data_IF_668842971885
#
_entry.id   IF_668842971885
#
_cell.length_a   1.000
_cell.length_b   1.000
_cell.length_c   1.000
_cell.angle_alpha   90.00
_cell.angle_beta   90.00
_cell.angle_gamma   90.00
#
_symmetry.space_group_name_H-M   'P 1'
#
loop_
_entity.id
_entity.type
_entity.pdbx_description
1 polymer ?
#
# COMPACT_ATOMS: atom_id res chain seq x y z
N UNK A 1 8.37 29.36 30.25
CA UNK A 1 7.28 28.07 29.05
C UNK A 1 7.07 27.68 29.86
N UNK A 2 5.53 27.39 30.20
CA UNK A 2 4.91 25.97 30.86
C UNK A 2 4.80 24.80 29.31
N UNK A 3 5.68 23.76 29.78
CA UNK A 3 5.53 22.40 28.87
C UNK A 3 3.76 22.04 29.27
N UNK A 4 3.50 22.15 28.51
CA UNK A 4 1.61 21.13 28.66
C UNK A 4 2.12 19.96 28.67
N UNK A 5 2.43 19.23 29.71
CA UNK A 5 1.95 18.04 29.68
C UNK A 5 0.81 17.33 29.43
N UNK A 6 0.58 16.83 27.82
CA UNK A 6 -0.22 15.66 28.15
C UNK A 6 -0.72 14.69 28.70
N UNK A 7 -1.22 14.90 29.60
CA UNK A 7 -1.59 14.10 30.93
C UNK A 7 -2.72 12.91 29.85
N UNK A 8 -2.02 11.58 30.04
CA UNK A 8 -2.24 10.82 29.40
C UNK A 8 -3.50 9.56 30.40
N UNK A 9 -4.62 10.36 29.99
CA UNK A 9 -5.84 9.44 30.63
C UNK A 9 -5.21 7.75 31.31
N UNK A 10 -4.85 7.05 31.89
CA UNK A 10 -4.58 5.56 31.98
C UNK A 10 -5.73 5.40 32.69
N UNK A 11 -7.25 6.12 33.28
CA UNK A 11 -8.10 5.62 33.33
C UNK A 11 -9.11 5.33 32.11
N UNK A 12 -9.02 5.83 31.27
CA UNK A 12 -10.08 5.38 29.73
C UNK A 12 -8.88 4.60 29.25
N UNK A 13 -7.97 4.51 29.03
CA UNK A 13 -7.15 2.93 28.94
C UNK A 13 -7.47 1.91 29.55
N UNK A 14 -7.68 2.11 30.74
CA UNK A 14 -8.18 1.08 31.70
C UNK A 14 -9.56 0.58 31.48
N UNK A 15 -10.32 1.37 31.07
CA UNK A 15 -11.87 1.16 30.37
C UNK A 15 -11.71 0.72 29.21
N UNK A 16 -11.22 0.72 28.29
CA UNK A 16 -10.67 0.28 26.81
C UNK A 16 -10.78 -0.53 27.05
N UNK A 17 -9.84 -1.35 27.93
CA UNK A 17 -9.31 -2.61 27.79
C UNK A 17 -10.52 -3.50 28.67
N UNK A 18 -11.70 -2.62 29.37
CA UNK A 18 -12.59 -3.58 29.78
C UNK A 18 -13.14 -4.33 28.78
N UNK A 19 -13.83 -3.41 27.08
CA UNK A 19 -14.23 -3.87 26.01
C UNK A 19 -13.99 -5.29 25.33
N UNK A 20 -14.63 -6.29 24.68
CA UNK A 20 -14.44 -6.85 24.14
C UNK A 20 -13.09 -6.85 23.25
N UNK A 21 -12.13 -7.63 22.68
CA UNK A 21 -11.04 -7.01 21.83
C UNK A 21 -11.27 -6.78 20.40
N UNK A 22 -12.50 -7.23 19.85
CA UNK A 22 -12.75 -7.03 18.41
C UNK A 22 -13.31 -5.46 18.39
N UNK A 23 -13.67 -4.82 19.67
CA UNK A 23 -13.95 -3.61 19.73
C UNK A 23 -12.89 -2.59 19.76
N UNK A 24 -12.27 -3.06 20.64
CA UNK A 24 -11.00 -2.62 21.09
C UNK A 24 -9.96 -2.08 19.34
N UNK A 25 -9.61 -3.30 19.31
CA UNK A 25 -8.83 -3.71 17.79
C UNK A 25 -9.98 -2.80 16.81
N UNK A 26 -11.19 -2.40 16.18
CA UNK A 26 -11.85 -1.34 16.09
C UNK A 26 -11.56 0.20 16.10
N UNK A 27 -12.01 0.37 17.35
CA UNK A 27 -11.53 1.75 17.89
C UNK A 27 -9.72 2.25 17.46
N UNK A 28 -9.19 1.17 17.99
CA UNK A 28 -7.75 1.33 17.76
C UNK A 28 -7.07 1.29 16.27
N UNK A 29 -7.94 1.01 15.45
CA UNK A 29 -7.67 1.10 14.17
C UNK A 29 -7.71 2.52 13.05
N UNK A 30 -9.11 3.02 13.90
CA UNK A 30 -9.24 4.43 13.50
C UNK A 30 -8.62 5.26 13.90
N UNK A 31 -7.47 5.55 14.92
CA UNK A 31 -6.26 6.33 14.85
C UNK A 31 -5.16 6.19 14.23
N UNK A 32 -4.92 7.50 13.88
CA UNK A 32 -4.03 7.77 13.51
C UNK A 32 -2.59 6.71 13.48
N UNK A 33 -2.28 6.76 12.53
CA UNK A 33 -0.74 5.29 12.75
C UNK A 33 0.04 5.65 13.10
N UNK A 34 0.00 6.98 13.60
CA UNK A 34 1.84 7.70 14.08
C UNK A 34 1.19 7.77 15.84
N UNK A 35 0.25 7.46 16.11
CA UNK A 35 0.13 7.65 17.54
C UNK A 35 0.07 6.38 17.95
N UNK A 36 -0.22 4.85 17.34
CA UNK A 36 -0.14 3.50 17.83
C UNK A 36 1.12 3.21 18.13
N UNK A 37 2.10 3.64 18.36
CA UNK A 37 3.76 3.28 19.26
C UNK A 37 3.34 4.19 20.73
N UNK A 38 2.85 4.73 20.75
CA UNK A 38 2.73 5.46 22.04
C UNK A 38 1.33 4.82 23.29
N UNK A 39 0.68 3.88 22.28
CA UNK A 39 -0.40 3.13 23.36
C UNK A 39 0.54 1.69 23.33
N UNK A 40 1.78 1.39 23.06
CA UNK A 40 1.99 0.14 23.15
C UNK A 40 2.69 0.34 24.51
N UNK A 41 2.45 1.53 25.42
CA UNK A 41 2.67 1.48 27.23
C UNK A 41 2.04 1.43 27.60
N UNK A 42 0.90 0.92 27.28
CA UNK A 42 -0.48 0.38 28.06
C UNK A 42 -0.46 -1.18 27.98
N UNK A 43 -0.06 -1.47 29.07
CA UNK A 43 -0.01 -3.10 29.16
C UNK A 43 -1.85 -4.01 29.15
N UNK A 44 -2.39 -3.16 29.38
CA UNK A 44 -4.02 -4.11 29.15
C UNK A 44 -4.56 -3.86 27.77
N UNK A 45 -3.60 -3.30 27.10
CA UNK A 45 -4.35 -3.20 25.21
C UNK A 45 -2.92 -3.58 24.68
N UNK A 46 -2.02 -3.28 24.90
CA UNK A 46 -0.79 -3.81 24.07
C UNK A 46 -0.99 -4.65 23.33
N UNK A 47 -0.87 -5.94 23.08
CA UNK A 47 -1.08 -6.75 22.53
C UNK A 47 -2.38 -6.92 20.85
N UNK A 48 -3.30 -6.21 21.45
CA UNK A 48 -3.95 -5.49 20.18
C UNK A 48 -3.35 -4.85 19.40
N UNK A 49 -2.92 -2.95 20.26
CA UNK A 49 -2.05 -2.28 19.43
C UNK A 49 -1.03 -3.05 18.52
N UNK A 50 -0.34 -3.68 18.95
CA UNK A 50 1.09 -4.91 18.13
C UNK A 50 -0.04 -5.29 17.11
N UNK A 51 -1.28 -6.17 17.24
CA UNK A 51 -1.92 -6.44 16.10
C UNK A 51 -2.03 -5.53 14.83
N UNK A 52 -2.46 -4.61 15.60
CA UNK A 52 -3.36 -3.45 14.80
C UNK A 52 -1.73 -2.95 13.92
N UNK A 53 -0.63 -2.23 14.39
CA UNK A 53 0.64 -1.92 13.60
C UNK A 53 0.85 -3.20 12.53
N UNK A 54 1.05 -4.47 13.01
CA UNK A 54 0.94 -5.46 12.25
C UNK A 54 0.10 -5.75 11.13
N UNK A 55 -1.46 -5.11 10.83
CA UNK A 55 -2.08 -5.33 10.45
C UNK A 55 -1.76 -4.91 8.53
N UNK A 56 -0.91 -3.79 8.74
CA UNK A 56 -0.76 -3.22 7.54
C UNK A 56 0.24 -1.62 7.70
N UNK A 57 1.64 -2.38 7.36
CA UNK A 57 2.69 -2.33 7.59
C UNK A 57 3.46 -1.54 5.83
N UNK A 58 3.60 -0.09 5.99
CA UNK A 58 4.69 -0.15 5.10
C UNK A 58 5.91 0.13 5.26
N UNK A 59 6.57 -0.66 4.61
CA UNK A 59 8.27 -1.05 4.54
C UNK A 59 8.65 0.31 4.15
N UNK A 60 10.11 1.07 4.69
CA UNK A 60 10.41 2.14 4.34
C UNK A 60 12.16 2.29 5.10
N UNK A 61 13.55 2.71 4.14
CA UNK A 61 14.25 2.99 4.61
C UNK A 61 14.20 4.16 5.60
N UNK A 62 13.38 5.11 5.18
CA UNK A 62 13.59 6.31 6.34
C UNK A 62 11.40 6.90 6.18
N UNK A 63 11.43 7.10 7.16
CA UNK A 63 10.77 7.82 7.58
C UNK A 63 10.29 9.18 8.93
N UNK A 64 9.67 9.95 8.81
CA UNK A 64 9.17 10.79 9.87
C UNK A 64 7.90 10.69 9.94
N UNK A 65 7.61 10.13 11.32
CA UNK A 65 6.49 10.16 12.07
C UNK A 65 5.55 11.69 12.13
N UNK A 66 4.77 11.89 11.95
CA UNK A 66 4.24 13.10 12.51
C UNK A 66 4.26 13.27 14.04
N UNK A 67 4.30 14.24 14.72
CA UNK A 67 4.43 14.36 15.96
C UNK A 67 3.11 14.86 16.46
N UNK A 68 3.01 14.35 17.69
CA UNK A 68 1.36 15.45 17.99
C UNK A 68 1.86 16.31 18.58
N UNK A 69 1.15 17.81 18.28
CA UNK A 69 1.30 18.81 18.39
C UNK A 69 1.76 19.36 19.72
N UNK A 70 2.61 20.36 20.13
CA UNK A 70 2.89 21.21 21.00
C UNK A 70 1.89 22.05 21.78
N UNK A 71 0.80 22.15 21.09
CA UNK A 71 -0.35 22.83 21.49
C UNK A 71 -1.59 22.09 22.09
N UNK A 72 -1.68 22.75 23.18
CA UNK A 72 -2.61 22.19 23.71
C UNK A 72 -4.00 21.70 23.33
N UNK A 73 -4.47 20.43 23.46
CA UNK A 73 -5.73 19.99 22.81
C UNK A 73 -5.60 19.95 21.21
N UNK A 74 -4.68 20.01 20.99
CA UNK A 74 -4.78 20.19 18.93
C UNK A 74 -4.12 18.56 19.01
N UNK A 75 -3.29 18.07 19.89
CA UNK A 75 -2.98 16.35 19.50
C UNK A 75 -2.08 16.35 18.08
N UNK A 76 -2.32 14.94 17.49
CA UNK A 76 -2.16 14.65 16.16
C UNK A 76 -2.98 15.64 15.39
N UNK A 77 -3.17 16.65 14.97
CA UNK A 77 -3.95 17.49 14.29
C UNK A 77 -4.54 16.91 12.71
N UNK A 78 -2.80 16.61 12.26
CA UNK A 78 -3.16 16.05 10.81
C UNK A 78 -1.98 14.58 11.08
N UNK A 79 -2.99 13.51 10.55
CA UNK A 79 -1.82 12.46 10.53
C UNK A 79 -2.27 11.87 8.84
N UNK A 80 -1.41 11.68 7.72
CA UNK A 80 -1.36 11.64 6.58
C UNK A 80 -0.97 10.04 6.60
N UNK A 81 -0.56 9.25 7.76
CA UNK A 81 -0.53 7.81 7.53
C UNK A 81 -1.64 7.04 7.51
N UNK A 82 -1.29 7.11 5.73
CA UNK A 82 -2.46 5.77 5.23
C UNK A 82 -2.02 4.47 5.98
N UNK A 83 -0.69 4.19 6.35
CA UNK A 83 -0.19 2.74 6.79
C UNK A 83 0.75 3.28 7.90
N UNK A 84 1.18 2.11 8.53
CA UNK A 84 2.02 2.16 9.52
C UNK A 84 3.91 2.02 8.91
N UNK A 85 4.35 2.66 8.89
CA UNK A 85 5.68 3.18 8.38
C UNK A 85 6.63 2.43 9.39
N UNK A 86 7.57 1.62 8.87
CA UNK A 86 8.26 0.69 9.80
C UNK A 86 9.26 0.86 8.60
N UNK A 87 11.05 0.61 9.56
CA UNK A 87 11.87 0.59 8.70
C UNK A 87 12.34 -1.34 8.44
N UNK A 88 13.09 -2.12 7.99
CA UNK A 88 13.13 -3.45 7.92
C UNK A 88 13.45 -4.01 9.26
N UNK A 89 14.78 -3.37 10.15
CA UNK A 89 15.51 -3.55 11.19
C UNK A 89 14.21 -3.64 12.23
N UNK A 90 13.25 -2.51 12.19
CA UNK A 90 12.38 -2.57 13.25
C UNK A 90 11.64 -3.20 13.05
N UNK A 91 11.42 -3.62 11.78
CA UNK A 91 9.70 -4.74 11.65
C UNK A 91 10.48 -6.30 12.15
N UNK A 92 11.70 -6.33 11.63
CA UNK A 92 12.77 -7.66 11.97
C UNK A 92 12.38 -7.55 13.58
N UNK A 93 12.85 -6.89 14.18
CA UNK A 93 12.64 -6.80 15.83
C UNK A 93 11.56 -6.93 16.52
N UNK A 94 10.22 -6.22 15.48
CA UNK A 94 8.73 -6.73 16.03
C UNK A 94 8.71 -7.92 15.91
N UNK A 95 9.14 -8.56 14.85
CA UNK A 95 8.45 -10.15 14.03
C UNK A 95 8.80 -10.87 15.30
N UNK A 96 10.37 -10.74 15.64
CA UNK A 96 11.07 -11.32 16.85
C UNK A 96 10.13 -11.46 18.14
N UNK A 97 10.17 -10.40 18.45
CA UNK A 97 9.37 -9.60 19.77
C UNK A 97 8.20 -10.46 20.53
N UNK A 98 7.08 -10.17 19.00
CA UNK A 98 5.93 -10.79 19.04
C UNK A 98 5.54 -11.81 18.62
N UNK A 99 6.70 -12.29 17.51
CA UNK A 99 6.25 -13.86 16.81
C UNK A 99 5.08 -13.95 15.83
N UNK A 100 4.91 -12.42 15.16
CA UNK A 100 3.69 -11.72 14.56
C UNK A 100 4.56 -11.38 13.33
N UNK A 101 3.70 -12.07 11.67
CA UNK A 101 3.84 -11.69 10.78
C UNK A 101 3.07 -10.65 9.98
N UNK A 102 3.65 -9.71 9.66
CA UNK A 102 1.96 -8.78 8.97
C UNK A 102 1.46 -9.37 8.30
N UNK A 103 0.36 -8.79 8.36
CA UNK A 103 -1.31 -9.06 7.19
C UNK A 103 -0.58 -8.88 6.53
N UNK A 104 -0.45 -7.14 5.92
CA UNK A 104 -0.02 -6.66 4.98
C UNK A 104 1.03 -6.05 5.04
N UNK A 105 1.50 -5.92 3.72
CA UNK A 105 2.60 -5.41 3.80
C UNK A 105 2.81 -4.26 2.39
N UNK A 106 3.51 -3.31 2.12
CA UNK A 106 3.80 -1.78 1.28
C UNK A 106 4.89 -1.59 0.43
N UNK A 107 5.17 -2.27 0.20
CA UNK A 107 6.84 -1.60 -0.57
C UNK A 107 6.68 -0.38 -1.54
N UNK A 108 6.80 0.91 -1.41
CA UNK A 108 6.84 2.17 -2.41
C UNK A 108 7.91 2.21 -3.33
N UNK A 109 9.02 1.37 -2.74
CA UNK A 109 10.32 1.73 -3.50
C UNK A 109 10.43 0.67 -3.95
N UNK A 110 11.88 0.52 -5.72
CA UNK A 110 12.49 -0.10 -5.87
C UNK A 110 13.63 -1.02 -4.81
N UNK A 111 14.18 0.22 -3.61
CA UNK A 111 15.20 0.03 -3.22
C UNK A 111 14.90 -0.88 -1.65
N UNK A 112 13.67 -0.17 -1.38
CA UNK A 112 13.23 -0.98 0.10
C UNK A 112 12.81 -2.30 -0.78
N UNK A 113 12.34 -2.63 -1.46
CA UNK A 113 12.02 -4.06 -2.25
C UNK A 113 13.08 -4.89 -2.03
N UNK A 114 14.41 -4.52 -2.89
CA UNK A 114 15.27 -5.14 -2.85
C UNK A 114 16.18 -5.27 -1.52
N UNK A 115 15.95 -4.59 -0.70
CA UNK A 115 16.45 -5.08 0.31
C UNK A 115 15.71 -5.87 1.33
N UNK A 116 14.35 -5.95 1.32
CA UNK A 116 13.50 -6.99 1.92
C UNK A 116 13.78 -8.49 1.12
N UNK A 117 14.59 -8.35 -0.36
CA UNK A 117 15.19 -9.86 -1.02
C UNK A 117 15.89 -9.84 -0.55
N UNK A 118 17.15 -9.41 -0.22
CA UNK A 118 18.49 -9.48 0.09
C UNK A 118 18.38 -9.71 1.77
N UNK A 119 17.58 -8.94 2.31
CA UNK A 119 17.96 -9.25 3.91
C UNK A 119 16.28 -9.95 4.61
N UNK A 120 15.93 -9.92 4.27
CA UNK A 120 14.51 -10.80 4.92
C UNK A 120 13.35 -11.35 3.66
N UNK A 121 13.90 -12.08 2.74
CA UNK A 121 12.82 -12.50 1.95
C UNK A 121 11.79 -13.42 2.63
N UNK A 122 12.03 -14.23 3.47
CA UNK A 122 10.81 -15.04 4.08
C UNK A 122 9.39 -14.18 4.59
N UNK A 123 9.74 -12.59 4.38
CA UNK A 123 8.65 -11.80 4.59
C UNK A 123 7.38 -11.90 3.54
N UNK A 124 7.76 -12.23 2.49
CA UNK A 124 7.44 -11.99 1.44
C UNK A 124 6.33 -13.34 1.08
N UNK A 125 6.57 -14.27 1.86
CA UNK A 125 6.44 -15.61 2.12
C UNK A 125 5.32 -15.37 3.11
N UNK A 126 5.37 -14.65 4.32
CA UNK A 126 4.60 -15.68 5.64
C UNK A 126 3.35 -13.93 5.75
N UNK A 127 3.84 -13.25 4.77
CA UNK A 127 2.62 -12.06 4.29
C UNK A 127 1.49 -12.73 4.27
N UNK A 128 0.44 -11.57 4.29
CA UNK A 128 -0.63 -12.55 4.02
C UNK A 128 -1.28 -11.99 2.48
N UNK A 129 -1.11 -10.43 2.84
CA UNK A 129 -0.78 -9.38 1.05
C UNK A 129 0.26 -8.75 1.46
N UNK A 130 0.38 -8.97 -0.25
CA UNK A 130 1.65 -7.78 -0.46
C UNK A 130 0.85 -6.84 -1.79
N UNK A 131 1.54 -5.25 -1.44
CA UNK A 131 1.07 -4.56 -2.48
C UNK A 131 2.85 -3.92 -2.70
N UNK A 132 2.50 -3.50 -4.01
CA UNK A 132 4.23 -2.79 -4.42
C UNK A 132 3.69 -1.23 -4.95
N UNK A 133 3.87 -0.53 -4.69
CA UNK A 133 4.10 0.80 -5.68
C UNK A 133 5.07 1.32 -6.30
N UNK A 134 5.99 1.36 -7.77
CA UNK A 134 7.03 1.41 -8.25
C UNK A 134 6.92 2.52 -9.41
N UNK A 135 8.03 3.33 -9.25
CA UNK A 135 8.12 4.71 -10.03
C UNK A 135 9.25 4.31 -11.14
N UNK A 136 8.92 4.73 -12.28
CA UNK A 136 9.99 4.55 -13.57
C UNK A 136 11.11 4.98 -14.01
N UNK A 137 10.55 6.44 -12.70
CA UNK A 137 11.75 7.90 -12.67
C UNK A 137 12.91 7.10 -11.83
N UNK A 138 12.77 6.62 -10.74
CA UNK A 138 13.48 5.45 -10.08
C UNK A 138 14.97 4.78 -10.33
N UNK A 139 14.87 4.73 -11.75
CA UNK A 139 15.55 3.45 -12.15
C UNK A 139 16.09 3.23 -14.24
N UNK A 140 16.69 2.49 -14.66
CA UNK A 140 16.54 1.87 -15.46
C UNK A 140 15.29 1.06 -16.02
N UNK A 141 15.34 1.10 -16.94
CA UNK A 141 14.05 0.06 -17.49
C UNK A 141 12.93 -0.63 -16.83
N UNK A 142 11.69 -0.51 -16.85
CA UNK A 142 11.06 -1.67 -15.95
C UNK A 142 11.36 -2.62 -15.90
N UNK A 143 11.70 -3.28 -17.51
CA UNK A 143 11.53 -4.59 -17.24
C UNK A 143 12.51 -5.60 -16.68
N UNK A 144 13.42 -5.74 -15.65
CA UNK A 144 14.16 -6.10 -15.09
C UNK A 144 13.70 -6.25 -13.90
N UNK A 145 12.76 -5.36 -13.72
CA UNK A 145 11.95 -5.62 -12.28
C UNK A 145 11.16 -6.88 -12.22
N UNK A 146 10.15 -6.96 -13.41
CA UNK A 146 9.18 -7.92 -13.90
C UNK A 146 9.83 -8.88 -13.94
N UNK A 147 11.07 -9.12 -14.13
CA UNK A 147 11.85 -10.49 -14.56
C UNK A 147 12.47 -11.31 -13.23
N UNK A 148 12.30 -9.84 -12.22
CA UNK A 148 13.11 -10.35 -11.06
C UNK A 148 11.91 -11.17 -9.94
N UNK A 149 10.55 -10.14 -9.69
CA UNK A 149 9.33 -10.42 -9.22
C UNK A 149 9.14 -12.02 -9.95
N UNK A 150 8.92 -11.95 -11.11
CA UNK A 150 8.73 -13.83 -11.96
C UNK A 150 9.60 -14.70 -11.47
N UNK A 151 11.03 -14.48 -11.26
CA UNK A 151 12.33 -15.27 -10.74
C UNK A 151 11.95 -15.77 -9.49
N UNK A 152 11.71 -14.68 -8.50
CA UNK A 152 11.02 -14.97 -7.03
C UNK A 152 9.53 -15.62 -6.60
N UNK A 153 9.17 -15.44 -8.07
CA UNK A 153 7.54 -16.10 -7.77
C UNK A 153 6.36 -15.49 -7.31
N UNK A 154 6.63 -14.31 -6.81
CA UNK A 154 6.42 -13.06 -5.83
C UNK A 154 4.96 -12.65 -6.73
N UNK A 155 3.60 -12.68 -5.90
CA UNK A 155 2.09 -12.22 -6.62
C UNK A 155 1.90 -11.22 -5.21
N UNK A 156 1.32 -9.80 -5.82
CA UNK A 156 0.72 -8.53 -5.30
C UNK A 156 -0.25 -9.09 -5.29
N UNK A 157 -0.88 -8.65 -4.06
CA UNK A 157 -2.33 -7.96 -4.52
C UNK A 157 -3.13 -7.37 -5.09
N UNK A 158 -2.05 -6.06 -5.05
CA UNK A 158 -2.84 -5.09 -5.97
C UNK A 158 -0.70 -4.25 -6.15
N UNK A 159 -0.70 -3.65 -7.08
CA UNK A 159 0.90 -3.38 -7.69
C UNK A 159 0.46 -2.02 -8.57
N UNK A 160 1.12 -1.01 -8.31
CA UNK A 160 0.95 0.46 -8.61
C UNK A 160 2.31 0.40 -9.47
N UNK A 161 2.17 1.33 -10.95
CA UNK A 161 3.07 1.47 -11.79
C UNK A 161 3.00 2.65 -12.41
N UNK A 162 3.51 3.87 -12.03
CA UNK A 162 4.12 5.14 -12.26
C UNK A 162 5.20 5.31 -13.50
N UNK A 163 5.11 6.46 -14.26
CA UNK A 163 5.84 7.19 -15.09
C UNK A 163 6.91 6.47 -16.19
N UNK A 164 6.04 5.12 -16.76
CA UNK A 164 6.84 4.43 -17.38
C UNK A 164 6.97 5.21 -18.90
N UNK A 165 8.36 5.52 -19.44
CA UNK A 165 8.24 5.85 -20.75
C UNK A 165 7.56 5.21 -22.14
N UNK A 166 7.79 3.87 -22.11
CA UNK A 166 7.52 2.96 -23.01
C UNK A 166 6.09 2.31 -23.01
N UNK A 167 5.28 1.76 -23.83
CA UNK A 167 4.28 0.82 -23.96
C UNK A 167 4.23 -0.70 -22.82
N UNK A 168 4.10 -0.70 -21.27
CA UNK A 168 4.36 -1.37 -20.35
C UNK A 168 3.61 -2.65 -20.46
N UNK A 169 4.45 -4.01 -20.75
CA UNK A 169 4.01 -5.46 -20.93
C UNK A 169 4.69 -5.99 -19.29
N UNK A 170 3.42 -5.33 -18.59
CA UNK A 170 2.81 -6.25 -17.24
C UNK A 170 2.72 -7.67 -17.12
N UNK A 171 3.61 -8.37 -16.45
CA UNK A 171 3.41 -9.74 -16.57
C UNK A 171 2.02 -10.04 -15.41
N UNK A 172 1.88 -11.32 -15.53
CA UNK A 172 0.75 -11.78 -14.26
C UNK A 172 0.81 -12.14 -13.23
N UNK A 173 1.72 -10.75 -12.51
CA UNK A 173 2.21 -10.94 -10.90
C UNK A 173 1.21 -10.00 -10.12
N UNK A 174 0.07 -9.80 -10.38
CA UNK A 174 -0.62 -8.88 -9.51
C UNK A 174 -2.40 -9.60 -10.15
N UNK A 175 -3.06 -9.37 -9.09
CA UNK A 175 -4.78 -9.22 -9.39
C UNK A 175 -5.15 -7.74 -9.16
N UNK A 176 -5.02 -6.87 -9.08
CA UNK A 176 -5.37 -5.40 -9.13
C UNK A 176 -3.69 -4.42 -9.70
N UNK A 177 -4.22 -3.97 -10.62
CA UNK A 177 -2.90 -2.75 -11.36
C UNK A 177 -3.65 -1.35 -11.19
N UNK A 178 -2.54 -0.66 -11.17
CA UNK A 178 -2.90 0.54 -11.19
C UNK A 178 -1.76 1.51 -12.13
N UNK A 179 -1.88 1.85 -13.71
CA UNK A 179 -1.01 2.71 -14.03
C UNK A 179 -1.13 4.26 -13.98
N UNK A 180 0.36 4.36 -13.60
CA UNK A 180 -0.05 6.02 -13.47
C UNK A 180 0.87 6.79 -14.55
N UNK A 181 0.08 7.85 -15.26
CA UNK A 181 0.95 8.75 -16.58
C UNK A 181 1.73 7.85 -17.34
N UNK A 182 1.10 6.56 -17.96
CA UNK A 182 0.83 5.54 -18.78
C UNK A 182 0.82 5.65 -20.50
N UNK A 183 1.59 4.88 -20.93
CA UNK A 183 1.11 4.97 -22.82
C UNK A 183 -0.51 3.74 -22.37
N UNK A 184 -1.37 4.17 -22.77
CA UNK A 184 -2.86 3.26 -22.86
C UNK A 184 -2.84 2.74 -24.53
N UNK A 185 -2.18 1.18 -24.12
CA UNK A 185 -2.53 -0.03 -24.64
C UNK A 185 -2.98 -0.80 -24.60
N UNK A 186 -3.29 -2.41 -25.29
CA UNK A 186 -3.72 -3.16 -25.04
C UNK A 186 -3.07 -4.32 -23.69
N UNK A 187 -3.72 -4.45 -22.48
CA UNK A 187 -3.54 -4.83 -21.39
C UNK A 187 -4.16 -5.98 -21.08
N UNK A 188 -3.50 -6.60 -21.99
CA UNK A 188 -4.33 -8.53 -21.56
C UNK A 188 -3.20 -9.26 -20.89
N UNK A 189 -3.75 -8.98 -19.33
CA UNK A 189 -2.93 -9.48 -18.17
C UNK A 189 -3.60 -10.58 -17.72
N UNK A 190 -3.49 -11.91 -18.18
CA UNK A 190 -4.08 -13.15 -17.46
C UNK A 190 -4.14 -12.91 -15.68
N UNK A 191 -5.16 -12.98 -14.76
CA UNK A 191 -5.67 -12.85 -13.78
C UNK A 191 -5.84 -11.56 -12.80
N UNK A 192 -5.81 -10.70 -13.93
CA UNK A 192 -5.90 -9.13 -13.58
C UNK A 192 -7.40 -9.04 -13.30
N UNK A 193 -8.25 -8.80 -12.14
CA UNK A 193 -9.33 -8.08 -11.72
C UNK A 193 -9.66 -6.96 -11.83
N UNK A 194 -8.71 -6.10 -11.11
CA UNK A 194 -8.72 -4.33 -11.14
C UNK A 194 -7.54 -3.73 -11.94
N UNK A 195 -7.87 -2.96 -13.08
CA UNK A 195 -7.03 -2.29 -13.39
C UNK A 195 -7.45 -0.70 -13.83
N UNK A 196 -6.85 0.14 -12.89
CA UNK A 196 -6.74 1.39 -13.36
C UNK A 196 -5.54 1.89 -13.94
N UNK A 197 -6.14 2.82 -14.87
CA UNK A 197 -5.33 3.65 -16.06
C UNK A 197 -5.65 5.02 -16.03
N UNK A 198 -4.32 5.76 -15.73
CA UNK A 198 -4.22 7.38 -16.13
C UNK A 198 -3.15 7.48 -17.44
N UNK A 199 -4.16 7.65 -18.41
CA UNK A 199 -3.45 7.41 -19.42
C UNK A 199 -2.82 8.85 -19.51
N UNK A 200 -1.50 8.74 -20.14
CA UNK A 200 -0.25 10.45 -20.72
C UNK A 200 -0.84 10.79 -21.87
N UNK A 201 -0.22 12.00 -21.95
CA UNK A 201 -0.83 12.64 -23.07
C UNK A 201 -0.26 12.06 -24.80
N UNK A 202 -0.05 11.21 -25.14
CA UNK A 202 0.12 10.59 -26.19
C UNK A 202 -0.51 10.81 -27.50
N UNK A 203 0.63 11.63 -28.14
CA UNK A 203 -0.56 11.96 -29.92
C UNK A 203 -0.26 10.10 -30.53
N UNK A 204 -1.34 9.95 -30.59
CA UNK A 204 -1.73 8.84 -31.63
C UNK A 204 -3.12 8.66 -31.83
N UNK A 205 -3.13 8.00 -33.28
CA UNK A 205 -4.66 8.01 -33.93
C UNK A 205 -5.41 6.88 -33.17
N UNK A 206 -6.85 7.03 -33.32
CA UNK A 206 -8.15 6.30 -32.65
C UNK A 206 -7.65 4.90 -32.64
N UNK A 207 -7.77 4.36 -31.60
CA UNK A 207 -7.27 2.89 -32.12
C UNK A 207 -8.06 2.22 -31.08
N UNK A 208 -8.94 1.08 -31.32
CA UNK A 208 -9.57 0.04 -30.75
C UNK A 208 -8.82 -0.70 -29.10
N UNK A 209 -8.72 -0.17 -27.89
CA UNK A 209 -7.92 -1.00 -26.78
C UNK A 209 -8.88 -2.30 -26.33
N UNK A 210 -7.75 -3.48 -26.40
CA UNK A 210 -8.58 -4.40 -25.40
C UNK A 210 -7.87 -5.04 -24.23
N UNK A 211 -8.92 -5.64 -23.20
CA UNK A 211 -8.18 -5.91 -22.14
C UNK A 211 -8.32 -6.91 -21.83
N UNK A 212 -7.88 -7.73 -20.65
CA UNK A 212 -8.10 -9.20 -20.01
C UNK A 212 -9.51 -9.59 -19.42
N UNK A 213 -9.77 -10.87 -20.36
CA UNK A 213 -11.11 -11.58 -20.41
C UNK A 213 -11.52 -11.79 -19.02
N UNK A 214 -10.33 -11.45 -17.82
CA UNK A 214 -10.89 -11.79 -16.15
C UNK A 214 -11.10 -10.40 -15.48
N UNK A 215 -10.86 -9.63 -16.20
CA UNK A 215 -11.39 -7.81 -15.44
C UNK A 215 -12.62 -8.10 -15.34
N UNK A 216 -12.59 -7.34 -13.81
CA UNK A 216 -13.96 -7.11 -13.35
C UNK A 216 -14.13 -5.53 -12.93
N UNK A 217 -13.41 -4.75 -12.92
CA UNK A 217 -13.22 -3.34 -12.59
C UNK A 217 -12.13 -2.60 -13.76
N UNK A 218 -12.53 -1.20 -14.71
CA UNK A 218 -11.84 -0.88 -15.17
C UNK A 218 -11.80 0.81 -14.70
N UNK A 219 -10.81 1.43 -14.61
CA UNK A 219 -10.91 2.53 -14.41
C UNK A 219 -10.29 3.17 -15.58
N UNK A 220 -10.81 4.22 -16.23
CA UNK A 220 -9.96 5.10 -17.15
C UNK A 220 -9.55 6.35 -17.15
N UNK A 221 -8.56 7.35 -16.84
CA UNK A 221 -8.63 8.48 -17.03
C UNK A 221 -7.48 8.99 -18.60
N UNK A 222 -8.33 9.67 -18.99
CA UNK A 222 -8.26 9.88 -20.15
C UNK A 222 -8.76 11.66 -20.66
N UNK A 223 -7.71 11.96 -21.70
CA UNK A 223 -7.79 13.24 -22.83
C UNK A 223 -8.33 13.15 -24.07
N UNK A 224 -8.64 12.38 -24.46
CA UNK A 224 -8.77 11.74 -25.59
C UNK A 224 -10.10 10.96 -25.90
N UNK A 225 -10.77 10.97 -27.07
CA UNK A 225 -11.48 9.65 -27.65
C UNK A 225 -10.85 8.20 -27.46
N UNK A 226 -11.77 7.68 -26.79
CA UNK A 226 -11.06 6.11 -26.97
C UNK A 226 -11.89 5.00 -27.66
N UNK A 227 -11.69 3.86 -28.30
CA UNK A 227 -12.27 2.98 -28.64
C UNK A 227 -12.02 1.90 -27.88
N UNK A 228 -12.61 0.93 -26.85
CA UNK A 228 -12.57 -0.12 -26.47
C UNK A 228 -13.22 -1.30 -25.90
N UNK A 229 -12.75 -2.50 -25.96
CA UNK A 229 -13.35 -3.72 -26.53
C UNK A 229 -13.79 -4.35 -24.49
N UNK A 230 -14.65 -4.12 -24.79
CA UNK A 230 -15.07 -4.23 -22.81
C UNK A 230 -15.36 -5.82 -22.52
N UNK A 231 -14.37 -6.36 -21.37
CA UNK A 231 -14.50 -7.91 -21.48
C UNK A 231 -15.91 -8.38 -20.67
N UNK A 232 -16.52 -9.37 -20.80
CA UNK A 232 -17.44 -9.49 -20.25
C UNK A 232 -17.91 -10.14 -19.21
N UNK A 233 -16.66 -10.02 -18.50
CA UNK A 233 -17.03 -10.26 -17.04
C UNK A 233 -16.54 -8.96 -16.49
N UNK A 234 -16.95 -7.57 -17.54
CA UNK A 234 -16.67 -6.66 -16.61
C UNK A 234 -17.91 -6.15 -15.49
N UNK A 235 -17.85 -5.54 -14.68
CA UNK A 235 -18.92 -5.14 -13.44
C UNK A 235 -18.88 -3.96 -13.33
N UNK A 236 -17.70 -3.28 -13.55
CA UNK A 236 -17.36 -2.24 -13.15
C UNK A 236 -16.95 -1.24 -14.42
N UNK A 237 -17.20 -0.54 -14.84
CA UNK A 237 -16.21 0.73 -15.97
C UNK A 237 -16.68 2.20 -14.79
N UNK A 238 -15.86 3.12 -15.17
CA UNK A 238 -15.59 4.36 -14.63
C UNK A 238 -14.73 5.27 -15.58
N UNK A 239 -14.89 5.98 -16.59
CA UNK A 239 -14.25 6.58 -17.44
C UNK A 239 -14.16 8.33 -16.88
N UNK A 240 -13.18 9.03 -17.18
CA UNK A 240 -12.70 10.12 -16.42
C UNK A 240 -12.19 11.26 -17.97
N UNK A 241 -13.05 11.45 -19.01
CA UNK A 241 -12.61 12.03 -20.03
C UNK A 241 -12.56 14.26 -19.39
N UNK A 242 -11.75 14.71 -20.40
CA UNK A 242 -11.11 16.14 -19.92
C UNK A 242 -11.21 16.82 -21.06
#
# INVERSE_FOLDING_TARGET
MTTATIKIDTALFIRLAKLPSEIVAYIIGFLPKCMLPELLYFPPIKEIVVSTIFSDVNIAEEYLRDKASDVPGVGYGICYCDYFKVTLDDLKRGIDQWSIYPRCIYIDNVEDFQNVCDDFPELLFKAQSINGSFAGDEGPNPEPFFKFFLDLNIKFDSLSLSNFSDPLTVPPIATSIELLNASLTNYVIPGVKKLDVDAGSDEMETQTYAFSSDLENLLLYTKRSIEVTLPQTLRKLEVYAF
#
